data_IF_272701546979
#
_entry.id   IF_272701546979
#
_cell.length_a   1.000
_cell.length_b   1.000
_cell.length_c   1.000
_cell.angle_alpha   90.00
_cell.angle_beta   90.00
_cell.angle_gamma   90.00
#
_symmetry.space_group_name_H-M   'P 1'
#
loop_
_entity.id
_entity.type
_entity.pdbx_description
1 polymer ?
#
# COMPACT_ATOMS: atom_id res chain seq x y z
N UNK A 1 -26.79 0.96 -9.97
CA UNK A 1 -26.58 2.44 -10.91
C UNK A 1 -25.93 2.64 -11.75
N UNK A 2 -25.72 2.73 -13.01
CA UNK A 2 -24.89 2.91 -14.03
C UNK A 2 -23.74 3.64 -13.94
N UNK A 3 -22.58 3.44 -13.70
CA UNK A 3 -21.59 3.83 -13.61
C UNK A 3 -21.20 4.82 -14.59
N UNK A 4 -20.29 6.29 -13.68
CA UNK A 4 -20.70 7.73 -14.36
C UNK A 4 -19.05 7.50 -14.80
N UNK A 5 -18.70 7.45 -15.89
CA UNK A 5 -17.14 7.73 -17.14
C UNK A 5 -17.50 9.42 -16.96
N UNK A 6 -16.09 9.39 -16.53
CA UNK A 6 -15.68 10.74 -16.67
C UNK A 6 -14.00 11.34 -16.92
N UNK A 7 -14.18 12.71 -17.22
CA UNK A 7 -12.74 13.07 -17.55
C UNK A 7 -11.89 13.25 -16.14
N UNK A 8 -10.43 13.46 -15.89
CA UNK A 8 -9.61 13.63 -14.86
C UNK A 8 -9.98 14.86 -14.18
N UNK A 9 -10.57 16.08 -15.11
CA UNK A 9 -10.57 17.31 -15.46
C UNK A 9 -12.23 17.15 -14.57
N UNK A 10 -13.27 16.91 -14.98
CA UNK A 10 -14.40 16.63 -14.58
C UNK A 10 -14.28 15.69 -13.19
N UNK A 11 -13.59 14.87 -12.31
CA UNK A 11 -13.05 14.03 -11.51
C UNK A 11 -12.33 15.05 -10.05
N UNK A 12 -11.51 16.16 -11.18
CA UNK A 12 -10.94 16.75 -9.72
C UNK A 12 -11.93 18.36 -9.73
N UNK A 13 -13.12 18.45 -10.51
CA UNK A 13 -14.33 19.46 -9.95
C UNK A 13 -15.09 19.17 -8.61
N UNK A 14 -15.00 17.67 -8.73
CA UNK A 14 -15.58 17.73 -7.20
C UNK A 14 -14.70 17.57 -5.99
N UNK A 15 -13.28 17.89 -5.55
CA UNK A 15 -12.67 18.48 -4.78
C UNK A 15 -12.50 19.78 -5.03
N UNK A 16 -12.92 20.58 -3.70
CA UNK A 16 -12.92 22.06 -3.52
C UNK A 16 -11.65 22.27 -2.50
N UNK A 17 -11.37 23.41 -2.39
CA UNK A 17 -10.81 23.94 -1.18
C UNK A 17 -11.20 24.00 0.29
N UNK A 18 -10.16 23.31 1.11
CA UNK A 18 -10.21 22.88 2.46
C UNK A 18 -10.72 21.47 2.43
N UNK A 19 -11.06 20.35 1.07
CA UNK A 19 -11.46 18.94 1.32
C UNK A 19 -10.55 18.32 1.86
N UNK A 20 -10.66 16.90 2.85
CA UNK A 20 -9.89 16.40 3.21
C UNK A 20 -10.05 15.07 2.31
N UNK A 21 -9.08 14.68 1.55
CA UNK A 21 -9.16 13.65 0.53
C UNK A 21 -7.93 12.34 0.56
N UNK A 22 -9.00 11.25 0.91
CA UNK A 22 -8.29 10.26 1.06
C UNK A 22 -7.77 9.68 -0.55
N UNK A 23 -6.43 9.06 -0.78
CA UNK A 23 -6.10 8.37 -1.63
C UNK A 23 -5.21 7.21 -1.34
N UNK A 24 -5.91 6.22 -2.37
CA UNK A 24 -5.57 4.75 -2.03
C UNK A 24 -4.02 4.17 -2.01
N UNK A 25 -3.90 3.16 -2.12
CA UNK A 25 -2.17 2.73 -2.32
C UNK A 25 -1.23 2.41 -1.35
N UNK A 26 -0.09 1.68 -1.49
CA UNK A 26 0.71 1.01 -0.31
C UNK A 26 1.94 1.37 -1.15
N UNK A 27 2.80 2.70 -0.72
CA UNK A 27 4.31 3.02 -1.54
C UNK A 27 3.48 3.58 -3.11
N UNK A 28 4.07 3.14 -4.09
CA UNK A 28 3.43 3.72 -5.48
C UNK A 28 2.33 2.84 -6.16
N UNK A 29 2.50 1.52 -5.42
CA UNK A 29 1.62 0.53 -5.92
C UNK A 29 0.19 1.13 -5.69
N UNK A 30 -0.65 0.88 -6.21
CA UNK A 30 -2.07 1.26 -6.06
C UNK A 30 -2.67 2.39 -5.89
N UNK A 31 -1.85 3.42 -5.84
CA UNK A 31 -2.31 4.93 -5.74
C UNK A 31 -3.16 5.30 -7.29
N UNK A 32 -3.89 6.32 -7.35
CA UNK A 32 -4.18 7.07 -8.36
C UNK A 32 -3.37 7.84 -9.10
N UNK A 33 -2.91 8.36 -10.41
CA UNK A 33 -2.11 8.48 -11.13
C UNK A 33 -2.45 9.72 -11.78
N UNK A 34 -3.60 9.96 -12.45
CA UNK A 34 -3.98 11.11 -13.21
C UNK A 34 -4.88 11.90 -12.74
N UNK A 35 -5.96 11.63 -11.72
CA UNK A 35 -6.78 12.71 -10.93
C UNK A 35 -6.07 13.65 -9.94
N UNK A 36 -4.59 13.14 -9.71
CA UNK A 36 -3.97 14.06 -8.59
C UNK A 36 -3.28 15.17 -9.83
N UNK A 37 -2.91 14.73 -10.64
CA UNK A 37 -2.00 15.93 -11.61
C UNK A 37 -3.42 16.69 -12.14
N UNK A 38 -4.66 16.23 -12.18
CA UNK A 38 -5.75 17.37 -12.59
C UNK A 38 -6.22 17.97 -11.14
N UNK A 39 -5.72 17.98 -9.99
CA UNK A 39 -6.28 18.72 -9.19
C UNK A 39 -5.09 19.88 -8.98
N UNK A 40 -4.00 18.69 -9.01
CA UNK A 40 -2.48 20.16 -9.48
C UNK A 40 -3.25 21.20 -9.99
N UNK A 41 -3.32 20.66 -11.26
CA UNK A 41 -3.85 21.73 -12.45
C UNK A 41 -4.68 22.55 -12.19
N UNK A 42 -5.87 21.96 -11.23
CA UNK A 42 -6.85 23.17 -10.89
C UNK A 42 -6.71 24.42 -9.57
N UNK A 43 -5.57 23.25 -8.96
CA UNK A 43 -4.28 24.25 -7.59
C UNK A 43 -3.86 25.57 -8.40
N UNK A 44 -3.32 25.09 -9.33
CA UNK A 44 -2.43 26.26 -9.86
C UNK A 44 -3.62 27.47 -10.58
N UNK A 45 -4.45 26.83 -11.60
CA UNK A 45 -5.68 27.61 -12.04
C UNK A 45 -6.18 28.66 -11.18
N UNK A 46 -6.18 27.98 -9.93
CA UNK A 46 -6.81 29.04 -8.91
C UNK A 46 -6.11 29.52 -8.51
N UNK A 47 -5.11 29.43 -7.72
CA UNK A 47 -4.37 30.34 -7.67
C UNK A 47 -3.51 31.57 -8.35
N UNK A 48 -3.90 31.39 -9.70
CA UNK A 48 -3.49 32.22 -10.81
C UNK A 48 -4.65 33.19 -10.64
N UNK A 49 -5.66 33.03 -9.98
CA UNK A 49 -7.20 33.81 -10.17
C UNK A 49 -6.58 34.85 -8.71
N UNK A 50 -6.12 34.28 -7.47
CA UNK A 50 -5.81 34.71 -6.39
C UNK A 50 -6.85 33.82 -5.56
N UNK A 51 -7.14 32.95 -5.70
CA UNK A 51 -7.90 32.26 -4.54
C UNK A 51 -7.04 31.00 -4.15
N UNK A 52 -7.81 30.68 -2.71
CA UNK A 52 -6.85 29.49 -2.25
C UNK A 52 -7.06 28.56 -2.46
N UNK A 53 -6.61 27.25 -2.68
CA UNK A 53 -6.38 25.87 -3.40
C UNK A 53 -5.86 24.93 -2.64
N UNK A 54 -6.12 24.39 -1.34
CA UNK A 54 -5.22 24.06 -0.81
C UNK A 54 -6.36 22.36 -0.27
N UNK A 55 -5.87 21.28 -0.26
CA UNK A 55 -6.60 19.86 0.35
C UNK A 55 -5.88 19.07 1.61
N UNK A 56 -6.29 18.32 2.50
CA UNK A 56 -5.83 17.82 3.41
C UNK A 56 -5.50 16.32 2.83
N UNK A 57 -4.57 15.98 2.72
CA UNK A 57 -4.47 14.64 2.59
C UNK A 57 -3.60 13.60 3.31
N UNK A 58 -4.50 12.26 2.97
CA UNK A 58 -4.60 11.03 3.70
C UNK A 58 -4.14 10.16 2.55
N UNK A 59 -3.23 9.31 2.87
CA UNK A 59 -2.51 8.15 1.69
C UNK A 59 -2.19 7.02 2.88
N UNK A 60 -2.00 5.41 2.18
CA UNK A 60 -1.59 4.58 3.22
C UNK A 60 -0.08 4.79 3.64
N UNK A 61 1.10 5.32 2.82
CA UNK A 61 2.22 5.49 2.87
C UNK A 61 2.64 6.45 1.72
N UNK A 62 3.81 6.98 1.77
CA UNK A 62 4.12 7.52 0.27
C UNK A 62 4.36 7.13 -0.81
N UNK A 63 3.77 7.79 -2.16
CA UNK A 63 3.01 7.11 -3.10
C UNK A 63 3.22 7.31 -4.24
N UNK A 64 4.71 8.87 -4.19
CA UNK A 64 5.09 9.10 -5.20
C UNK A 64 4.96 10.75 -5.83
N UNK A 65 6.06 10.38 -7.45
CA UNK A 65 5.37 11.93 -7.96
C UNK A 65 4.43 12.09 -8.54
N UNK A 66 3.64 11.47 -9.05
CA UNK A 66 2.21 11.49 -9.58
C UNK A 66 1.55 12.17 -8.66
N UNK A 67 1.23 11.35 -7.29
CA UNK A 67 0.27 11.81 -6.33
C UNK A 67 1.20 13.38 -5.62
N UNK A 68 2.25 12.86 -4.99
CA UNK A 68 2.88 13.66 -3.44
C UNK A 68 3.92 14.67 -4.30
N UNK A 69 4.46 14.58 -5.53
CA UNK A 69 5.23 15.54 -6.42
C UNK A 69 4.61 16.48 -6.87
N UNK A 70 3.42 16.40 -7.53
CA UNK A 70 2.30 16.89 -8.37
C UNK A 70 1.87 17.87 -7.45
N UNK A 71 1.22 17.55 -6.49
CA UNK A 71 0.18 18.18 -5.65
C UNK A 71 1.38 19.42 -4.78
N UNK A 72 2.30 18.86 -4.37
CA UNK A 72 3.11 19.32 -3.92
C UNK A 72 3.67 20.95 -4.37
N UNK A 73 4.25 20.64 -5.78
CA UNK A 73 4.91 21.33 -6.52
C UNK A 73 3.80 22.63 -7.28
N UNK A 74 2.27 22.15 -7.08
CA UNK A 74 0.99 22.96 -7.23
C UNK A 74 0.72 23.56 -5.86
N UNK A 75 1.70 23.68 -5.00
CA UNK A 75 1.12 23.79 -3.69
C UNK A 75 -0.57 23.55 -3.28
N UNK A 76 -0.55 22.77 -3.64
CA UNK A 76 -2.47 21.53 -3.32
C UNK A 76 -2.33 21.25 -1.91
N UNK A 77 -1.47 21.39 -1.13
CA UNK A 77 -1.43 20.67 0.40
C UNK A 77 -1.78 21.38 1.36
N UNK A 78 -2.30 21.58 2.34
CA UNK A 78 -2.34 22.12 3.33
C UNK A 78 -1.88 20.46 4.52
N UNK A 79 -2.65 19.70 4.83
CA UNK A 79 -1.53 18.99 5.61
C UNK A 79 -1.78 17.60 5.08
N UNK A 80 -0.69 16.57 5.84
CA UNK A 80 -0.48 15.58 4.96
C UNK A 80 0.20 14.23 6.22
N UNK A 81 -0.15 13.41 6.09
CA UNK A 81 0.07 11.92 7.06
C UNK A 81 0.01 10.87 6.48
N UNK A 82 0.06 9.68 6.84
CA UNK A 82 1.37 9.83 7.95
C UNK A 82 2.63 9.72 7.30
N UNK A 83 3.24 9.35 6.72
CA UNK A 83 4.73 9.35 6.19
C UNK A 83 4.75 9.66 4.74
N UNK A 84 5.91 10.31 4.41
CA UNK A 84 5.79 10.85 2.93
C UNK A 84 7.77 10.24 2.92
N UNK A 85 8.14 10.24 1.50
CA UNK A 85 9.49 10.32 0.84
C UNK A 85 9.58 10.96 -0.51
N UNK A 86 8.66 11.73 -1.02
CA UNK A 86 8.81 12.58 -2.02
C UNK A 86 10.01 13.54 -1.81
N UNK A 87 10.81 14.13 -2.75
CA UNK A 87 11.50 15.30 -2.47
C UNK A 87 10.80 16.63 -2.54
N UNK A 88 9.77 17.05 -3.48
CA UNK A 88 9.27 17.60 -3.22
C UNK A 88 8.13 18.25 -2.36
N UNK A 89 7.94 17.62 -1.83
CA UNK A 89 6.46 17.22 -0.59
C UNK A 89 7.81 17.37 0.67
N UNK A 90 8.58 16.80 0.85
CA UNK A 90 9.83 17.05 1.65
C UNK A 90 9.88 18.27 1.67
N UNK A 91 10.44 19.09 0.44
CA UNK A 91 10.95 20.56 0.63
C UNK A 91 9.97 21.60 1.03
N UNK A 92 8.41 21.42 0.54
CA UNK A 92 7.33 22.02 1.16
C UNK A 92 7.20 21.52 2.15
N UNK A 93 7.12 21.07 2.93
CA UNK A 93 7.26 20.73 4.33
C UNK A 93 8.05 21.22 5.25
N UNK A 94 9.59 21.07 5.37
CA UNK A 94 10.44 21.95 5.73
C UNK A 94 10.56 23.57 5.48
N UNK A 95 9.90 23.99 4.29
CA UNK A 95 9.69 25.29 3.84
C UNK A 95 8.53 25.50 5.01
N UNK A 96 7.51 25.01 5.75
CA UNK A 96 6.24 25.19 6.60
C UNK A 96 5.39 25.48 5.76
N UNK A 97 5.30 25.33 4.40
CA UNK A 97 3.96 25.67 3.44
C UNK A 97 3.42 24.60 3.34
N UNK A 98 3.26 23.33 4.44
CA UNK A 98 2.16 22.37 4.86
C UNK A 98 2.06 21.65 5.59
N UNK A 99 1.49 21.36 6.41
CA UNK A 99 1.43 20.81 7.93
C UNK A 99 2.17 18.99 7.41
N UNK A 100 2.39 18.68 8.70
CA UNK A 100 2.88 17.42 8.53
C UNK A 100 2.30 16.84 9.71
N UNK A 101 2.12 15.62 10.04
CA UNK A 101 1.59 15.32 10.77
C UNK A 101 2.18 13.17 10.93
N UNK A 102 3.32 12.86 11.77
CA UNK A 102 3.95 11.70 11.49
C UNK A 102 3.11 10.55 12.65
N UNK A 103 2.90 9.37 12.11
CA UNK A 103 2.47 8.27 13.45
C UNK A 103 2.27 7.23 12.14
N UNK A 104 2.34 6.10 13.15
CA UNK A 104 2.25 4.86 13.09
C UNK A 104 1.50 4.51 11.67
N UNK A 105 1.84 3.56 10.81
CA UNK A 105 1.18 3.47 9.56
C UNK A 105 -0.03 2.65 10.12
N UNK A 106 -0.09 1.72 10.41
CA UNK A 106 -0.94 0.89 11.70
C UNK A 106 -2.06 1.30 12.59
N UNK A 107 -1.77 2.54 12.60
CA UNK A 107 -2.62 3.21 13.36
C UNK A 107 -3.93 3.75 12.71
N UNK A 108 -3.38 4.41 11.31
CA UNK A 108 -4.23 5.86 10.70
C UNK A 108 -5.68 5.21 10.36
N UNK A 109 -5.39 3.95 9.81
CA UNK A 109 -7.01 3.42 9.27
C UNK A 109 -8.19 3.71 10.64
N UNK A 110 -7.29 3.07 11.96
CA UNK A 110 -8.61 3.29 13.07
C UNK A 110 -8.58 4.53 13.26
N UNK A 111 -7.32 5.58 13.67
CA UNK A 111 -7.60 7.08 14.21
C UNK A 111 -8.42 8.11 12.98
N UNK A 112 -8.46 7.87 11.21
CA UNK A 112 -9.73 7.90 10.50
C UNK A 112 -10.97 7.66 11.12
N UNK A 113 -11.47 6.30 11.53
CA UNK A 113 -12.52 6.10 12.04
C UNK A 113 -13.09 6.64 12.95
N UNK A 114 -12.16 6.43 13.98
CA UNK A 114 -12.39 7.37 15.31
C UNK A 114 -12.99 8.62 15.79
N UNK A 115 -12.80 9.11 13.83
CA UNK A 115 -12.38 10.59 13.92
C UNK A 115 -11.72 11.69 14.50
N UNK A 116 -10.53 11.05 15.66
CA UNK A 116 -9.14 12.35 15.67
C UNK A 116 -8.67 12.87 14.42
N UNK A 117 -8.88 12.45 13.19
CA UNK A 117 -8.12 13.57 11.98
C UNK A 117 -9.13 14.04 11.16
N UNK A 118 -10.58 14.52 11.80
CA UNK A 118 -11.71 14.50 11.19
C UNK A 118 -11.98 13.71 10.28
N UNK A 119 -13.15 13.81 9.30
CA UNK A 119 -13.90 13.33 7.79
C UNK A 119 -12.96 13.40 6.75
N UNK A 120 -13.64 11.92 6.39
CA UNK A 120 -12.80 12.17 4.52
C UNK A 120 -14.01 12.73 3.59
N UNK A 121 -13.80 14.25 2.75
CA UNK A 121 -14.63 14.52 1.84
C UNK A 121 -15.05 13.65 0.98
N UNK A 122 -13.46 13.12 0.31
CA UNK A 122 -13.66 12.57 -1.24
C UNK A 122 -12.37 11.50 -0.72
N UNK A 123 -12.51 10.58 -1.43
CA UNK A 123 -11.64 9.15 -2.04
C UNK A 123 -11.38 9.06 -3.34
N UNK A 124 -10.12 9.02 -3.42
CA UNK A 124 -9.64 8.88 -4.86
C UNK A 124 -8.74 7.72 -4.79
N UNK A 125 -9.55 6.69 -5.88
CA UNK A 125 -9.02 5.09 -5.44
C UNK A 125 -8.93 4.34 -6.58
N UNK A 126 -7.50 3.89 -6.99
CA UNK A 126 -7.26 3.22 -8.27
C UNK A 126 -7.68 1.94 -7.75
N UNK A 127 -8.14 0.95 -9.23
CA UNK A 127 -9.17 -0.22 -8.60
C UNK A 127 -8.83 -0.81 -10.37
N UNK A 128 -8.85 -2.15 -10.22
CA UNK A 128 -8.49 -2.85 -11.29
C UNK A 128 -10.15 -3.49 -12.11
N UNK A 129 -11.24 -3.23 -11.10
CA UNK A 129 -12.32 -3.41 -11.54
C UNK A 129 -13.39 -2.99 -10.62
N UNK A 130 -14.46 -2.51 -10.95
CA UNK A 130 -15.72 -2.19 -10.60
C UNK A 130 -17.10 -2.09 -10.95
N UNK A 131 -17.62 -2.83 -10.23
CA UNK A 131 -19.00 -2.97 -10.65
C UNK A 131 -20.13 -1.78 -9.97
N UNK A 132 -21.60 -1.79 -11.21
CA UNK A 132 -22.29 -1.13 -10.94
C UNK A 132 -22.91 -1.61 -9.34
N UNK A 133 -23.19 -2.75 -8.28
CA UNK A 133 -22.96 -3.05 -7.14
C UNK A 133 -22.25 -1.86 -6.27
N UNK A 134 -21.43 -1.65 -6.41
CA UNK A 134 -20.01 -0.98 -5.55
C UNK A 134 -19.42 -1.66 -5.26
N UNK A 135 -18.53 -3.36 -6.36
CA UNK A 135 -17.63 -3.73 -5.59
C UNK A 135 -16.49 -2.84 -6.24
N UNK A 136 -15.14 -2.87 -5.39
CA UNK A 136 -14.18 -1.91 -6.16
C UNK A 136 -12.90 -3.17 -6.23
N UNK A 137 -12.34 -3.68 -7.16
CA UNK A 137 -11.27 -4.56 -6.73
C UNK A 137 -10.04 -3.72 -6.65
N UNK A 138 -9.10 -3.95 -5.64
CA UNK A 138 -7.93 -3.30 -5.56
C UNK A 138 -6.92 -3.82 -6.79
N UNK A 139 -5.98 -2.37 -7.37
CA UNK A 139 -4.89 -2.82 -7.89
C UNK A 139 -3.56 -3.76 -6.91
N UNK A 140 -2.24 -3.46 -7.53
CA UNK A 140 -1.16 -3.80 -6.55
C UNK A 140 -1.16 -3.80 -4.92
N UNK A 141 -1.57 -2.58 -4.58
CA UNK A 141 -2.28 -2.18 -3.56
C UNK A 141 -3.09 -1.65 -2.67
N UNK A 142 -3.24 -2.49 -1.65
CA UNK A 142 -4.46 -1.68 -0.87
C UNK A 142 -4.40 -0.61 0.00
N UNK A 143 -3.39 -0.66 0.96
CA UNK A 143 -3.33 0.87 1.93
C UNK A 143 -3.84 0.58 3.35
N UNK A 144 -5.17 1.89 2.65
CA UNK A 144 -5.97 2.86 3.77
C UNK A 144 -7.41 2.54 2.89
N UNK A 145 -7.31 1.94 1.48
CA UNK A 145 -8.24 1.87 1.04
C UNK A 145 -10.02 1.37 1.06
N UNK A 146 -9.96 0.22 2.22
CA UNK A 146 -11.45 0.31 2.70
C UNK A 146 -11.88 1.33 3.50
N UNK A 147 -11.36 2.15 4.17
CA UNK A 147 -11.19 2.67 5.31
C UNK A 147 -11.74 3.89 4.43
N UNK A 148 -10.79 4.59 3.87
CA UNK A 148 -11.37 5.93 3.13
C UNK A 148 -12.39 5.53 2.47
N UNK A 149 -12.68 4.37 1.65
CA UNK A 149 -14.31 4.42 0.90
C UNK A 149 -15.38 4.22 2.10
N UNK A 150 -14.97 3.63 3.31
CA UNK A 150 -16.47 3.74 4.14
C UNK A 150 -16.28 5.26 4.67
N UNK A 151 -15.64 5.78 4.49
CA UNK A 151 -15.78 7.60 5.55
C UNK A 151 -16.32 8.35 4.63
N UNK A 152 -15.48 8.27 3.52
CA UNK A 152 -15.79 9.28 2.42
C UNK A 152 -17.28 10.21 1.96
N UNK A 153 -17.45 11.06 2.17
CA UNK A 153 -18.94 11.62 1.52
C UNK A 153 -19.10 10.95 0.00
N UNK A 154 -17.80 11.28 -0.78
CA UNK A 154 -18.37 11.05 -2.27
C UNK A 154 -16.63 10.03 -3.00
N UNK A 155 -16.94 9.08 -3.89
CA UNK A 155 -15.58 8.58 -4.02
C UNK A 155 -15.58 8.47 -5.33
N UNK A 156 -14.36 8.81 -6.08
CA UNK A 156 -13.49 8.57 -7.43
C UNK A 156 -13.07 7.66 -7.83
N UNK A 157 -13.50 7.22 -8.44
CA UNK A 157 -12.17 5.62 -8.83
C UNK A 157 -11.02 6.11 -10.54
N UNK A 158 -10.09 5.94 -10.07
CA UNK A 158 -9.08 5.60 -11.42
C UNK A 158 -9.21 4.04 -11.87
N UNK A 159 -9.60 3.83 -12.91
CA UNK A 159 -10.08 2.30 -13.44
C UNK A 159 -8.40 2.01 -14.30
N UNK A 160 -7.58 1.28 -13.33
CA UNK A 160 -6.38 1.32 -13.98
C UNK A 160 -6.30 -0.11 -15.22
N UNK A 161 -6.91 0.16 -16.51
CA UNK A 161 -7.22 -1.18 -17.47
C UNK A 161 -5.42 -1.90 -17.81
N UNK A 162 -4.46 -1.08 -16.93
CA UNK A 162 -3.57 -1.81 -17.12
C UNK A 162 -3.02 -2.91 -16.23
N UNK A 163 -3.99 -3.15 -15.20
CA UNK A 163 -4.07 -4.11 -13.76
C UNK A 163 -5.44 -5.23 -14.38
N UNK A 164 -5.05 -6.27 -14.75
CA UNK A 164 -6.40 -6.95 -15.24
C UNK A 164 -7.40 -7.58 -14.29
N UNK A 165 -8.71 -7.70 -14.34
CA UNK A 165 -9.48 -7.53 -13.47
C UNK A 165 -9.32 -8.81 -12.61
N UNK A 166 -8.97 -9.96 -13.44
CA UNK A 166 -8.70 -11.39 -12.78
C UNK A 166 -7.51 -11.24 -11.75
N UNK A 167 -7.30 -10.20 -11.48
CA UNK A 167 -6.17 -9.68 -10.03
C UNK A 167 -7.21 -9.99 -8.81
N UNK A 168 -8.69 -10.28 -8.72
CA UNK A 168 -9.58 -10.36 -7.90
C UNK A 168 -9.34 -12.05 -7.52
N UNK A 169 -9.26 -11.98 -6.29
CA UNK A 169 -9.04 -13.15 -5.39
C UNK A 169 -7.36 -12.74 -4.83
N UNK A 170 -6.49 -12.00 -5.16
CA UNK A 170 -5.15 -12.13 -4.66
C UNK A 170 -5.32 -11.20 -3.52
N UNK A 171 -6.59 -10.37 -3.28
CA UNK A 171 -7.06 -9.48 -1.91
C UNK A 171 -7.90 -10.42 -0.80
N UNK A 172 -7.25 -9.13 0.67
CA UNK A 172 -8.42 -9.95 1.53
C UNK A 172 -8.22 -8.92 2.55
N UNK A 173 -9.84 -8.49 2.07
CA UNK A 173 -9.92 -7.06 2.63
C UNK A 173 -11.05 -7.15 3.80
N UNK A 174 -10.27 -6.87 4.87
CA UNK A 174 -10.74 -6.82 6.34
C UNK A 174 -10.39 -5.75 7.14
N UNK A 175 -11.38 -4.77 7.77
CA UNK A 175 -11.30 -3.87 8.59
C UNK A 175 -12.04 -4.39 10.36
N UNK A 176 -11.13 -4.09 11.09
CA UNK A 176 -11.12 -4.90 12.16
C UNK A 176 -12.62 -4.10 12.83
N UNK A 177 -13.50 -4.68 13.93
CA UNK A 177 -14.42 -3.89 14.70
C UNK A 177 -13.92 -2.64 15.38
N UNK A 178 -14.87 -1.92 15.08
CA UNK A 178 -14.75 -0.57 16.41
C UNK A 178 -14.84 -0.77 17.24
N UNK A 179 -14.15 -0.19 18.60
CA UNK A 179 -14.98 -0.01 20.44
C UNK A 179 -15.81 -0.04 20.13
N UNK A 180 -16.83 -0.84 21.17
CA UNK A 180 -15.73 -1.54 22.73
C UNK A 180 -16.17 -3.25 21.60
N UNK A 181 -16.53 -3.47 20.10
CA UNK A 181 -16.54 -4.93 19.66
C UNK A 181 -15.52 -5.57 19.06
N UNK A 182 -13.96 -4.29 19.49
CA UNK A 182 -12.82 -5.35 19.11
C UNK A 182 -12.37 -6.56 19.29
N UNK A 183 -11.76 -7.31 18.88
CA UNK A 183 -11.57 -8.74 18.57
C UNK A 183 -10.08 -8.92 17.94
N UNK A 184 -9.60 -10.19 18.45
CA UNK A 184 -7.92 -10.58 18.24
C UNK A 184 -8.38 -10.93 16.36
N UNK A 185 -7.50 -10.34 15.66
CA UNK A 185 -7.02 -10.56 14.12
C UNK A 185 -7.17 -11.90 13.91
N UNK A 186 -7.80 -12.56 13.17
CA UNK A 186 -7.79 -14.28 13.06
C UNK A 186 -7.23 -14.69 12.05
N UNK A 187 -5.56 -14.01 12.26
CA UNK A 187 -4.72 -14.54 11.29
C UNK A 187 -3.45 -15.30 12.24
N UNK A 188 -3.50 -16.44 11.43
CA UNK A 188 -2.43 -17.53 12.24
C UNK A 188 -1.38 -17.75 11.00
N UNK A 189 -1.99 -17.77 10.18
CA UNK A 189 -0.58 -18.26 9.20
C UNK A 189 -0.97 -17.14 8.03
N UNK A 190 0.46 -16.43 7.51
CA UNK A 190 0.26 -15.72 5.98
C UNK A 190 -0.61 -16.12 5.04
N UNK A 191 -1.26 -17.29 4.78
CA UNK A 191 -2.56 -17.72 4.06
C UNK A 191 -3.52 -17.67 4.12
N UNK A 192 -4.24 -17.57 5.61
CA UNK A 192 -5.48 -17.33 6.10
C UNK A 192 -6.22 -16.08 5.40
N UNK A 193 -7.18 -16.59 5.06
CA UNK A 193 -8.50 -15.51 4.52
C UNK A 193 -9.63 -14.97 5.27
N UNK A 194 -9.56 -14.18 5.85
CA UNK A 194 -10.39 -13.55 7.11
C UNK A 194 -11.60 -11.87 6.60
N UNK A 195 -11.38 -11.99 4.89
CA UNK A 195 -12.24 -10.55 4.66
C UNK A 195 -12.45 -11.32 3.19
N UNK A 196 -12.62 -10.36 2.07
CA UNK A 196 -13.58 -10.28 0.85
C UNK A 196 -12.70 -10.05 0.21
N UNK A 197 -12.60 -10.22 -1.35
CA UNK A 197 -11.45 -9.93 -2.16
C UNK A 197 -11.83 -8.78 -3.06
N UNK A 198 -12.34 -7.91 -2.31
CA UNK A 198 -13.02 -6.48 -3.22
C UNK A 198 -13.17 -5.87 -1.91
N UNK A 199 -13.78 -4.60 -1.90
CA UNK A 199 -14.23 -3.41 -0.96
C UNK A 199 -15.52 -3.06 -1.43
N UNK A 200 -16.73 -3.09 -0.17
CA UNK A 200 -17.94 -2.61 -1.44
C UNK A 200 -18.42 -1.24 -0.55
N UNK A 201 -18.82 -0.50 -1.81
CA UNK A 201 -19.51 0.74 -0.77
C UNK A 201 -20.58 0.96 -1.45
N UNK A 202 -21.36 2.23 -0.43
CA UNK A 202 -23.07 2.23 -1.54
C UNK A 202 -22.87 2.77 -2.92
N UNK A 203 -23.26 2.20 -3.62
CA UNK A 203 -22.68 2.88 -5.69
C UNK A 203 -23.01 4.81 -5.36
N UNK A 204 -24.06 5.27 -4.57
CA UNK A 204 -24.26 6.57 -4.80
C UNK A 204 -22.96 7.49 -4.77
N UNK A 205 -22.62 6.64 -3.58
CA UNK A 205 -21.17 7.31 -3.04
C UNK A 205 -20.14 7.69 -4.63
N UNK A 206 -20.28 6.41 -5.55
CA UNK A 206 -19.37 6.57 -6.72
C UNK A 206 -19.90 7.86 -7.44
N UNK A 207 -18.86 8.87 -7.54
CA UNK A 207 -19.30 10.13 -8.45
C UNK A 207 -18.99 10.42 -9.72
N UNK A 208 -18.34 9.61 -9.60
CA UNK A 208 -17.19 8.94 -10.85
C UNK A 208 -15.96 7.88 -11.17
N UNK A 209 -16.03 7.60 -12.62
CA UNK A 209 -14.98 6.89 -13.11
C UNK A 209 -13.90 7.32 -13.87
N UNK A 210 -12.74 7.09 -13.98
CA UNK A 210 -12.10 7.60 -14.98
C UNK A 210 -11.32 6.46 -14.98
N UNK A 211 -11.38 6.49 -16.61
CA UNK A 211 -10.42 5.16 -17.11
C UNK A 211 -8.88 5.86 -17.70
N UNK A 212 -7.84 5.05 -16.90
CA UNK A 212 -6.27 5.58 -17.21
C UNK A 212 -5.70 3.99 -17.61
N UNK A 213 -4.60 4.16 -18.08
CA UNK A 213 -3.75 2.96 -18.73
C UNK A 213 -1.96 3.23 -18.04
N UNK A 214 -1.69 3.73 -16.56
CA UNK A 214 -0.94 4.32 -16.32
C UNK A 214 -0.22 2.89 -15.22
N UNK A 215 1.23 2.89 -16.28
CA UNK A 215 2.17 1.90 -14.75
C UNK A 215 2.21 2.61 -12.92
N UNK A 216 2.96 1.71 -12.50
CA UNK A 216 3.12 1.87 -11.21
C UNK A 216 4.39 2.71 -11.28
N UNK A 217 4.69 4.03 -10.74
CA UNK A 217 5.68 4.59 -10.26
C UNK A 217 7.01 3.39 -9.65
N UNK A 218 7.68 2.10 -10.51
CA UNK A 218 8.36 1.34 -9.68
C UNK A 218 9.66 2.33 -9.01
N UNK A 219 9.69 1.79 -8.31
CA UNK A 219 11.50 1.87 -7.72
C UNK A 219 12.35 1.00 -8.09
N UNK A 220 13.63 1.52 -8.96
CA UNK A 220 14.62 0.83 -9.84
C UNK A 220 15.31 0.78 -8.62
N UNK A 221 15.61 -0.49 -8.18
CA UNK A 221 16.57 -0.76 -6.89
C UNK A 221 18.28 -0.64 -7.60
N UNK A 222 19.09 -0.45 -6.77
CA UNK A 222 20.91 -0.35 -7.23
C UNK A 222 20.96 -1.99 -7.39
N UNK A 223 21.89 -1.93 -8.28
CA UNK A 223 22.68 -3.55 -8.54
C UNK A 223 23.47 -3.65 -7.01
N UNK A 224 23.24 -4.73 -6.36
CA UNK A 224 23.53 -5.35 -4.93
C UNK A 224 25.76 -5.05 -5.33
N UNK A 225 25.94 -4.41 -4.10
CA UNK A 225 27.37 -4.06 -3.95
C UNK A 225 27.81 -5.40 -2.73
N UNK A 226 28.94 -5.59 -2.68
CA UNK A 226 30.01 -6.46 -2.19
C UNK A 226 29.68 -6.08 -0.80
N UNK A 227 29.64 -4.86 -0.09
CA UNK A 227 29.19 -4.79 1.28
C UNK A 227 27.85 -5.57 1.50
N UNK A 228 26.89 -4.75 0.54
CA UNK A 228 25.46 -5.59 0.93
C UNK A 228 25.34 -7.28 1.06
N UNK A 229 26.00 -7.65 0.23
CA UNK A 229 25.99 -9.25 -0.16
C UNK A 229 27.10 -9.90 0.97
N UNK A 230 27.88 -9.41 1.34
CA UNK A 230 28.34 -9.56 2.67
C UNK A 230 27.57 -9.69 3.58
N UNK A 231 26.92 -8.21 3.76
CA UNK A 231 25.77 -8.04 4.90
C UNK A 231 24.84 -9.90 5.45
N UNK A 232 24.35 -9.69 3.89
CA UNK A 232 23.16 -10.82 3.07
C UNK A 232 23.66 -12.37 3.70
N UNK A 233 24.70 -12.35 3.54
CA UNK A 233 25.65 -13.78 4.10
C UNK A 233 25.78 -13.74 5.22
N UNK A 234 26.28 -12.92 5.87
CA UNK A 234 26.32 -13.12 7.49
C UNK A 234 25.24 -13.46 7.97
N UNK A 235 24.09 -12.97 7.46
CA UNK A 235 22.53 -13.15 8.17
C UNK A 235 22.18 -14.16 7.89
N UNK A 236 22.35 -15.05 6.39
CA UNK A 236 22.40 -16.29 6.40
C UNK A 236 22.37 -17.32 7.38
N UNK A 237 24.20 -17.07 7.07
CA UNK A 237 25.01 -17.55 8.08
C UNK A 237 24.27 -17.94 9.75
N UNK A 238 23.98 -16.46 10.28
CA UNK A 238 23.28 -17.03 11.75
C UNK A 238 22.27 -17.09 11.67
N UNK A 239 21.45 -16.85 10.76
CA UNK A 239 20.00 -18.51 10.87
C UNK A 239 20.44 -19.72 11.10
N UNK A 240 20.87 -20.03 10.11
CA UNK A 240 21.64 -21.51 9.73
C UNK A 240 22.32 -21.80 10.95
N UNK A 241 22.91 -20.92 11.95
CA UNK A 241 23.88 -21.20 13.36
C UNK A 241 22.18 -21.57 13.77
N UNK A 242 21.69 -20.82 14.41
CA UNK A 242 20.01 -20.51 14.96
C UNK A 242 19.50 -22.00 14.84
N UNK A 243 18.92 -22.50 13.50
CA UNK A 243 18.36 -23.91 13.54
C UNK A 243 19.46 -24.83 13.49
N UNK A 244 20.65 -24.78 13.51
CA UNK A 244 21.35 -25.93 13.70
C UNK A 244 21.83 -26.15 15.32
N UNK A 245 21.67 -25.03 16.06
CA UNK A 245 21.34 -25.01 17.57
C UNK A 245 20.14 -25.37 18.15
N UNK A 246 18.89 -25.50 17.17
CA UNK A 246 17.45 -25.77 18.04
C UNK A 246 17.15 -24.32 18.53
N UNK A 247 17.51 -23.31 18.48
CA UNK A 247 16.79 -21.90 19.04
C UNK A 247 16.13 -21.54 17.92
N UNK A 248 16.34 -21.48 16.76
CA UNK A 248 14.88 -21.27 15.70
C UNK A 248 14.16 -23.14 15.15
N UNK A 249 13.21 -22.39 14.74
CA UNK A 249 12.19 -23.65 14.25
C UNK A 249 12.60 -24.52 12.80
N UNK A 250 13.21 -25.73 12.98
CA UNK A 250 13.16 -26.23 11.66
C UNK A 250 11.90 -26.19 10.44
N UNK A 251 10.76 -25.55 11.34
CA UNK A 251 9.95 -25.58 9.94
C UNK A 251 10.13 -23.62 9.95
N UNK A 252 10.95 -23.27 9.85
CA UNK A 252 11.15 -21.48 9.87
C UNK A 252 9.51 -20.59 9.84
N UNK A 253 9.58 -19.56 10.63
CA UNK A 253 8.61 -19.04 11.07
C UNK A 253 8.41 -17.84 9.56
N UNK A 254 7.31 -17.45 10.03
CA UNK A 254 6.83 -16.16 8.78
C UNK A 254 8.27 -15.11 8.80
N UNK A 255 8.58 -14.71 7.55
CA UNK A 255 9.90 -13.52 7.83
C UNK A 255 9.42 -12.38 6.88
N UNK A 256 9.61 -11.05 7.72
CA UNK A 256 9.03 -10.04 7.35
C UNK A 256 10.91 -9.53 6.94
N UNK A 257 10.06 -9.13 5.74
CA UNK A 257 11.30 -8.03 5.08
C UNK A 257 11.33 -7.00 4.85
N UNK A 258 12.41 -5.49 4.86
CA UNK A 258 12.36 -4.01 5.20
C UNK A 258 12.52 -4.21 3.47
N UNK A 259 12.21 -2.70 3.15
CA UNK A 259 12.82 -2.55 1.48
C UNK A 259 14.46 -2.10 1.36
N UNK A 260 14.64 -2.30 0.79
CA UNK A 260 15.97 -1.67 0.09
C UNK A 260 17.41 -2.81 -0.31
N UNK A 261 18.08 -2.49 -0.88
CA UNK A 261 19.27 -3.00 -1.37
C UNK A 261 19.74 -4.56 -0.18
N UNK A 262 19.64 -4.28 1.22
CA UNK A 262 20.25 -4.80 2.19
C UNK A 262 19.60 -5.91 2.55
N UNK A 263 17.89 -5.74 2.43
CA UNK A 263 17.08 -6.37 2.55
C UNK A 263 16.57 -7.62 1.61
N UNK A 264 17.04 -7.12 -0.23
CA UNK A 264 16.79 -7.97 -1.20
C UNK A 264 18.47 -9.07 -1.48
N UNK A 265 19.70 -8.58 -0.59
CA UNK A 265 20.56 -9.48 -0.48
C UNK A 265 20.59 -10.20 0.48
N UNK A 266 19.84 -9.94 1.30
CA UNK A 266 19.54 -11.19 2.48
C UNK A 266 18.60 -12.24 2.11
N UNK A 267 18.01 -11.94 1.53
CA UNK A 267 16.57 -12.53 0.82
C UNK A 267 17.33 -13.47 -0.33
N UNK A 268 18.23 -13.19 -1.17
CA UNK A 268 18.86 -13.52 -1.93
C UNK A 268 19.51 -14.91 -1.51
N UNK A 269 20.78 -14.23 -0.40
CA UNK A 269 21.45 -15.26 0.05
C UNK A 269 20.90 -16.03 0.82
N UNK A 270 19.98 -15.58 1.80
CA UNK A 270 18.71 -17.24 1.83
C UNK A 270 18.05 -18.18 1.25
N UNK A 271 17.68 -17.67 -0.57
CA UNK A 271 17.40 -18.54 -0.57
C UNK A 271 17.92 -19.17 -1.40
N UNK A 272 19.48 -18.61 -1.72
CA UNK A 272 20.79 -19.54 -2.55
C UNK A 272 21.12 -20.53 -1.34
N UNK A 273 21.13 -20.50 -0.31
CA UNK A 273 21.51 -21.07 1.08
C UNK A 273 20.59 -22.61 1.17
N UNK A 274 21.05 -23.58 1.14
CA UNK A 274 20.58 -24.81 1.03
C UNK A 274 19.76 -25.76 2.36
N UNK A 275 20.89 -25.08 3.51
CA UNK A 275 20.48 -25.52 5.13
C UNK A 275 19.21 -24.46 5.19
N UNK A 276 18.74 -23.67 4.66
CA UNK A 276 17.64 -22.89 5.39
C UNK A 276 16.30 -23.34 4.66
N UNK A 277 15.33 -23.32 5.04
CA UNK A 277 14.18 -24.33 4.69
C UNK A 277 13.43 -23.55 3.82
N UNK A 278 12.18 -23.67 2.77
CA UNK A 278 11.26 -22.96 1.99
C UNK A 278 10.26 -22.33 3.09
N UNK A 279 10.00 -21.10 3.30
CA UNK A 279 9.50 -20.18 4.39
C UNK A 279 8.15 -19.57 3.54
N UNK A 280 7.76 -18.99 4.71
CA UNK A 280 6.41 -17.88 4.53
C UNK A 280 6.84 -16.87 4.72
N UNK A 281 6.33 -15.56 3.44
CA UNK A 281 6.44 -14.48 4.18
C UNK A 281 5.20 -13.29 4.46
N UNK A 282 5.31 -12.52 5.46
CA UNK A 282 4.34 -12.01 6.09
C UNK A 282 4.51 -10.35 5.93
N UNK A 283 5.03 -9.33 5.34
CA UNK A 283 5.62 -8.34 5.56
C UNK A 283 4.42 -7.16 5.09
N UNK A 284 5.22 -6.03 5.09
CA UNK A 284 5.01 -4.96 4.67
C UNK A 284 4.47 -4.51 3.33
N UNK A 285 5.48 -5.07 2.19
CA UNK A 285 5.40 -4.70 0.95
C UNK A 285 6.11 -6.15 0.47
N UNK A 286 5.86 -6.56 -1.07
CA UNK A 286 6.50 -7.59 -1.41
C UNK A 286 6.99 -6.94 -2.76
N UNK A 287 8.58 -7.82 -2.51
CA UNK A 287 9.11 -7.29 -3.72
C UNK A 287 10.09 -8.05 -4.61
N UNK A 288 10.82 -7.48 -5.44
CA UNK A 288 11.02 -8.47 -6.55
C UNK A 288 11.74 -9.59 -6.38
N UNK A 289 12.51 -9.68 -5.33
CA UNK A 289 13.48 -10.86 -4.47
C UNK A 289 12.45 -12.20 -3.92
N UNK A 290 10.97 -11.57 -3.75
CA UNK A 290 9.95 -12.49 -2.72
C UNK A 290 9.16 -13.29 -4.34
N UNK A 291 9.31 -12.18 -5.19
CA UNK A 291 8.90 -13.17 -6.06
C UNK A 291 9.84 -14.49 -6.84
N UNK A 292 10.72 -13.83 -7.27
CA UNK A 292 11.78 -14.93 -7.48
C UNK A 292 12.18 -15.82 -6.78
N UNK A 293 12.15 -16.15 -5.43
CA UNK A 293 12.36 -16.73 -4.10
C UNK A 293 11.17 -17.96 -4.60
N UNK A 294 9.70 -17.39 -4.58
CA UNK A 294 8.37 -17.72 -4.95
C UNK A 294 8.80 -18.54 -6.31
N UNK A 295 9.02 -18.39 -7.65
CA UNK A 295 9.10 -18.91 -8.91
C UNK A 295 10.13 -20.38 -8.48
N UNK A 296 11.11 -20.35 -7.69
CA UNK A 296 12.11 -21.09 -7.13
C UNK A 296 11.75 -21.95 -6.11
N UNK A 297 10.50 -21.66 -5.31
CA UNK A 297 9.91 -22.45 -4.71
C UNK A 297 10.57 -22.52 -3.03
N UNK A 298 11.43 -21.66 -2.63
CA UNK A 298 11.71 -20.79 -1.58
C UNK A 298 10.80 -20.43 -1.16
N UNK A 299 10.20 -19.34 -1.52
CA UNK A 299 9.02 -18.71 -0.63
C UNK A 299 7.78 -19.73 -1.09
N UNK A 300 6.71 -19.98 -0.15
CA UNK A 300 5.44 -20.91 -0.16
C UNK A 300 4.72 -19.76 -0.43
N UNK A 301 4.50 -18.65 0.27
CA UNK A 301 3.14 -17.87 0.54
C UNK A 301 4.04 -16.93 1.03
N UNK A 302 3.21 -15.41 0.58
CA UNK A 302 3.81 -14.10 0.67
C UNK A 302 1.79 -13.03 0.86
N UNK A 303 2.15 -12.40 2.24
CA UNK A 303 0.77 -12.14 2.16
C UNK A 303 1.87 -10.57 2.72
N UNK A 304 1.53 -9.27 2.31
CA UNK A 304 1.73 -7.64 2.25
C UNK A 304 0.52 -6.57 1.88
N UNK A 305 0.79 -5.43 2.24
CA UNK A 305 -0.12 -4.50 1.81
C UNK A 305 0.28 -4.36 0.63
N UNK A 306 1.11 -4.58 -0.17
CA UNK A 306 1.20 -4.54 -1.64
C UNK A 306 2.22 -4.83 -2.74
N UNK A 307 2.55 -5.03 -3.79
CA UNK A 307 3.24 -5.23 -4.82
C UNK A 307 4.34 -4.28 -5.36
N UNK A 308 5.07 -4.18 -4.41
CA UNK A 308 6.22 -3.20 -4.80
C UNK A 308 7.60 -3.68 -5.36
N UNK A 309 6.71 -4.35 -6.70
CA UNK A 309 7.90 -4.63 -7.50
C UNK A 309 8.12 -3.96 -8.97
N UNK A 310 8.82 -4.20 -9.79
CA UNK A 310 9.09 -3.46 -11.09
C UNK A 310 7.94 -3.93 -11.60
N UNK A 311 8.05 -3.11 -12.77
CA UNK A 311 6.96 -3.19 -13.88
C UNK A 311 7.62 -4.62 -14.64
N UNK A 312 8.44 -5.16 -14.97
CA UNK A 312 9.07 -6.57 -15.69
C UNK A 312 8.37 -7.27 -14.79
N UNK A 313 8.19 -7.17 -13.67
CA UNK A 313 8.00 -8.68 -12.52
C UNK A 313 6.43 -8.53 -12.40
N UNK A 314 5.52 -7.23 -12.22
CA UNK A 314 4.28 -6.98 -12.49
C UNK A 314 3.62 -7.52 -13.31
N UNK A 315 4.33 -7.58 -15.07
CA UNK A 315 3.57 -8.48 -15.68
C UNK A 315 3.79 -9.30 -16.42
N UNK A 316 4.92 -9.95 -15.51
CA UNK A 316 5.18 -11.31 -15.16
C UNK A 316 4.25 -11.69 -14.19
N UNK A 317 3.76 -11.50 -12.80
CA UNK A 317 2.63 -11.63 -12.10
C UNK A 317 1.04 -12.21 -13.14
N UNK A 318 1.26 -10.69 -13.79
CA UNK A 318 -0.22 -11.10 -14.80
C UNK A 318 -0.29 -12.06 -15.66
N UNK A 319 0.50 -12.35 -16.59
CA UNK A 319 0.94 -13.37 -17.37
C UNK A 319 1.05 -14.85 -16.63
N UNK A 320 1.03 -14.89 -15.11
CA UNK A 320 1.25 -15.76 -14.79
C UNK A 320 0.08 -15.98 -13.16
N UNK A 321 -1.08 -15.82 -13.50
CA UNK A 321 -2.22 -15.17 -12.59
C UNK A 321 -2.01 -16.78 -11.91
N UNK A 322 -2.50 -17.80 -12.47
CA UNK A 322 -3.08 -18.51 -11.82
C UNK A 322 -2.06 -19.59 -11.03
N UNK A 323 -0.77 -19.28 -11.28
CA UNK A 323 0.15 -19.86 -10.28
C UNK A 323 0.57 -18.82 -8.70
N UNK A 324 -0.16 -17.41 -9.64
CA UNK A 324 0.36 -16.45 -7.95
C UNK A 324 -0.40 -16.45 -7.26
N UNK A 325 -2.37 -16.38 -7.69
CA UNK A 325 -3.11 -16.11 -7.21
C UNK A 325 -3.24 -16.70 -5.35
N UNK A 326 -3.08 -18.60 -5.39
CA UNK A 326 -2.33 -19.27 -4.29
C UNK A 326 -1.53 -19.18 -3.48
N UNK A 327 -0.48 -17.75 -3.64
CA UNK A 327 0.49 -17.91 -3.38
C UNK A 327 0.68 -16.32 -2.30
N UNK A 328 0.22 -15.60 -2.76
CA UNK A 328 -0.09 -13.78 -2.48
C UNK A 328 -1.24 -13.68 -1.89
N UNK A 329 -1.61 -12.94 -0.84
CA UNK A 329 -2.42 -12.07 -0.61
C UNK A 329 -1.88 -10.70 -0.02
N UNK A 330 -3.10 -9.86 -1.03
CA UNK A 330 -2.41 -8.51 -0.24
C UNK A 330 -3.56 -8.11 0.66
N UNK A 331 -3.34 -7.41 1.86
CA UNK A 331 -4.09 -7.23 2.60
C UNK A 331 -4.54 -5.44 3.11
N UNK A 332 -4.74 -4.60 3.78
CA UNK A 332 -4.91 -3.51 4.42
C UNK A 332 -3.81 -3.18 5.22
N UNK A 333 -3.25 -2.09 5.38
CA UNK A 333 -2.06 -1.89 5.60
C UNK A 333 -2.26 -2.17 7.56
N UNK A 334 -3.35 -1.78 8.16
CA UNK A 334 -4.21 -2.09 9.24
C UNK A 334 -3.41 -3.57 9.83
N UNK A 335 -3.65 -4.45 9.03
CA UNK A 335 -4.20 -5.42 9.29
C UNK A 335 -2.87 -6.01 9.12
N UNK A 336 -2.05 -5.64 7.70
CA UNK A 336 -0.37 -6.27 7.92
C UNK A 336 0.29 -6.40 8.99
N UNK A 337 0.79 -4.76 9.34
CA UNK A 337 1.53 -3.82 10.20
C UNK A 337 0.49 -4.01 11.68
N UNK A 338 -0.24 -4.04 11.82
CA UNK A 338 -0.82 -4.17 13.10
C UNK A 338 -0.20 -5.60 13.65
N UNK A 339 0.32 -7.07 13.17
CA UNK A 339 0.35 -8.11 13.38
C UNK A 339 2.07 -8.32 13.34
N UNK A 340 2.48 -7.66 12.46
CA UNK A 340 4.40 -7.37 12.23
C UNK A 340 4.44 -6.26 13.65
N UNK A 341 4.18 -5.24 14.51
CA UNK A 341 4.21 -4.89 15.26
C UNK A 341 4.21 -5.79 17.36
N UNK A 342 2.93 -6.32 16.91
CA UNK A 342 2.57 -7.31 18.06
C UNK A 342 3.89 -8.07 17.99
N UNK A 343 4.07 -8.84 17.23
CA UNK A 343 5.43 -9.90 17.11
C UNK A 343 6.62 -9.00 16.96
N UNK A 344 6.70 -8.28 17.36
CA UNK A 344 8.43 -7.31 18.33
C UNK A 344 8.51 -7.73 19.53
N UNK A 345 10.12 -8.72 19.96
CA UNK A 345 9.80 -9.06 21.19
C UNK A 345 10.14 -7.90 22.01
N UNK A 346 10.44 -6.80 21.66
CA UNK A 346 11.15 -5.36 22.45
C UNK A 346 9.77 -4.76 23.06
N UNK A 347 8.22 -5.49 23.27
CA UNK A 347 7.07 -4.57 23.49
C UNK A 347 6.83 -5.63 24.97
N UNK A 348 7.17 -6.73 25.12
CA UNK A 348 7.51 -7.51 26.17
C UNK A 348 8.35 -7.13 27.39
N UNK A 349 9.09 -6.49 27.14
CA UNK A 349 9.94 -5.60 28.59
C UNK A 349 9.35 -4.31 29.21
N UNK A 350 8.32 -3.90 28.75
CA UNK A 350 8.11 -2.67 29.13
C UNK A 350 6.91 -2.80 30.15
N UNK A 351 6.63 -3.70 30.36
CA UNK A 351 4.90 -4.05 30.86
C UNK A 351 5.40 -4.93 32.42
N UNK A 352 6.64 -4.68 32.80
CA UNK A 352 6.85 -5.24 34.13
C UNK A 352 7.57 -3.86 35.52
#
# INVERSE_FOLDING_TARGET
MALKFITAEEAASFVHHDDNVGFSGFTPAGCPKVVPGAIAKKAIAEHEKGNPFQIGMFTGASTGDKLDGELARANAIKFRTPYQSNKDLRALLNSHGAQYYDMHLSELAQSLRYGFLGKIDVAIVEAADVTEDGEIVPTSGVGILPTICRMADRIIIELNCRHPKEIRGMHDIYEPADPPYRREIPIYTPSDRIGSDCVKVDPAKIVGVVKTDEPNEGGKFSPLDDVTMAIGQNVANFLVGEIKAGRLPKEFVPLQSGVGNVANAVLGCMGENKDIPAFNVYTEVIQDAVIALMKEGRVKFASGCSLSVSNEVIRDIYANLDFFKDKILLRPQEISLSLIHISEPTRLRCIS
#
